data_IF_655400533822
#
_entry.id   IF_655400533822
#
_cell.length_a   1.000
_cell.length_b   1.000
_cell.length_c   1.000
_cell.angle_alpha   90.00
_cell.angle_beta   90.00
_cell.angle_gamma   90.00
#
_symmetry.space_group_name_H-M   'P 1'
#
loop_
_entity.id
_entity.type
_entity.pdbx_description
1 polymer ?
#
# COMPACT_ATOMS: atom_id res chain seq x y z
N UNK A 1 0.84 12.42 21.53
CA UNK A 1 -0.21 11.09 21.26
C UNK A 1 0.61 10.90 19.32
N UNK A 2 1.55 10.32 19.63
CA UNK A 2 2.14 10.10 18.40
C UNK A 2 1.96 8.67 17.81
N UNK A 3 0.83 9.15 16.60
CA UNK A 3 0.53 8.00 15.80
C UNK A 3 1.58 7.80 14.32
N UNK A 4 1.38 6.23 14.02
CA UNK A 4 2.25 5.55 12.99
C UNK A 4 1.36 6.75 12.09
N UNK A 5 2.11 7.07 10.87
CA UNK A 5 2.22 7.47 9.43
C UNK A 5 3.07 6.83 8.53
N UNK A 6 2.81 6.37 7.16
CA UNK A 6 3.53 5.94 6.51
C UNK A 6 2.50 6.45 5.08
N UNK A 7 3.23 7.17 4.02
CA UNK A 7 2.81 7.46 2.69
C UNK A 7 3.77 6.57 1.65
N UNK A 8 3.33 6.08 0.70
CA UNK A 8 3.51 5.00 -0.67
C UNK A 8 2.87 5.92 -1.45
N UNK A 9 4.11 6.59 -2.59
CA UNK A 9 3.01 6.48 -3.39
C UNK A 9 3.14 5.43 -4.59
N UNK A 10 1.86 5.10 -4.85
CA UNK A 10 1.43 4.00 -5.84
C UNK A 10 0.32 4.51 -7.15
N UNK A 11 1.42 5.66 -7.77
CA UNK A 11 1.09 6.38 -8.84
C UNK A 11 0.80 5.53 -10.07
N UNK A 12 0.02 5.62 -10.60
CA UNK A 12 -0.75 4.78 -11.91
C UNK A 12 -1.23 3.16 -11.79
N UNK A 13 -1.39 2.92 -10.55
CA UNK A 13 -2.39 1.61 -9.93
C UNK A 13 -3.71 1.96 -9.30
N UNK A 14 -5.23 1.37 -9.80
CA UNK A 14 -6.41 1.96 -9.03
C UNK A 14 -6.25 1.19 -7.90
N UNK A 15 -7.33 1.25 -6.53
CA UNK A 15 -7.17 1.02 -5.72
C UNK A 15 -7.71 -0.83 -5.54
N UNK A 16 -8.54 -1.34 -6.84
CA UNK A 16 -8.64 -2.46 -7.41
C UNK A 16 -7.47 -3.26 -7.36
N UNK A 17 -6.66 -3.13 -8.07
CA UNK A 17 -5.53 -3.32 -8.44
C UNK A 17 -4.33 -3.47 -7.48
N UNK A 18 -4.69 -2.46 -6.04
CA UNK A 18 -3.70 -2.98 -5.01
C UNK A 18 -3.93 -3.92 -4.23
N UNK A 19 -2.82 -4.51 -3.33
CA UNK A 19 -3.31 -5.33 -2.13
C UNK A 19 -2.50 -5.29 -1.28
N UNK A 20 -3.08 -4.61 0.11
CA UNK A 20 -2.77 -4.68 0.99
C UNK A 20 -2.81 -5.92 2.05
N UNK A 21 -1.80 -6.40 2.67
CA UNK A 21 -1.46 -7.48 3.42
C UNK A 21 -0.60 -7.24 4.51
N UNK A 22 -1.12 -7.59 5.78
CA UNK A 22 -0.32 -7.97 7.31
C UNK A 22 -0.04 -9.08 7.49
N UNK A 23 1.63 -9.44 7.59
CA UNK A 23 2.04 -10.39 7.70
C UNK A 23 2.71 -10.70 9.44
N UNK A 24 2.13 -10.94 10.05
CA UNK A 24 2.73 -10.61 11.84
C UNK A 24 2.72 -9.34 12.13
N UNK A 25 4.50 -8.55 11.89
CA UNK A 25 4.60 -7.06 11.99
C UNK A 25 4.42 -6.62 10.87
N UNK A 26 4.61 -7.08 9.58
CA UNK A 26 5.29 -6.66 8.43
C UNK A 26 3.92 -6.53 7.75
N UNK A 27 3.56 -4.69 7.22
CA UNK A 27 2.65 -4.72 6.18
C UNK A 27 3.67 -4.70 5.31
N UNK A 28 2.69 -5.33 3.93
CA UNK A 28 3.16 -5.47 2.74
C UNK A 28 1.86 -5.42 2.09
N UNK A 29 2.48 -4.18 0.95
CA UNK A 29 1.45 -3.72 -0.32
C UNK A 29 2.25 -4.06 -1.68
N UNK A 30 1.11 -4.22 -2.78
CA UNK A 30 1.44 -5.00 -3.82
C UNK A 30 0.45 -4.77 -4.73
N UNK A 31 0.79 -4.12 -5.99
CA UNK A 31 0.23 -3.08 -7.45
C UNK A 31 0.40 -4.05 -8.52
N UNK A 32 -0.39 -4.62 -9.26
CA UNK A 32 -0.45 -5.30 -10.37
C UNK A 32 -1.17 -4.63 -11.15
N UNK A 33 -1.22 -4.10 -12.34
CA UNK A 33 -1.82 -3.62 -13.54
C UNK A 33 -1.10 -4.24 -14.86
N UNK A 34 -2.24 -4.47 -15.43
CA UNK A 34 -2.52 -5.66 -16.92
C UNK A 34 -3.38 -5.41 -17.69
N UNK A 35 -3.13 -4.59 -18.55
CA UNK A 35 -3.48 -3.73 -19.62
C UNK A 35 -3.84 -3.90 -21.02
N UNK A 36 -4.20 -5.01 -21.40
CA UNK A 36 -4.49 -5.28 -23.18
C UNK A 36 -5.52 -4.69 -23.69
N UNK A 37 -4.78 -4.22 -25.02
CA UNK A 37 -5.19 -3.02 -25.65
C UNK A 37 -5.27 -3.69 -27.32
N UNK A 38 -6.69 -4.07 -27.91
CA UNK A 38 -6.63 -3.91 -29.32
C UNK A 38 -7.18 -3.00 -29.93
N UNK A 39 -6.40 -2.36 -30.64
CA UNK A 39 -6.96 -1.45 -31.65
C UNK A 39 -7.23 -1.90 -32.47
N UNK A 40 -8.43 -1.05 -33.88
CA UNK A 40 -9.22 -1.58 -34.54
C UNK A 40 -8.32 -1.87 -35.52
N UNK A 41 -6.85 -1.24 -36.07
CA UNK A 41 -6.12 -1.35 -36.86
C UNK A 41 -5.15 -2.75 -36.73
N UNK A 42 -5.56 -3.45 -36.23
CA UNK A 42 -4.61 -4.61 -35.51
C UNK A 42 -3.93 -4.49 -34.85
N UNK A 43 -3.62 -3.04 -34.18
CA UNK A 43 -2.38 -3.26 -33.37
C UNK A 43 -2.58 -3.41 -31.94
N UNK A 44 -1.63 -4.56 -31.30
CA UNK A 44 -1.72 -5.18 -30.27
C UNK A 44 -1.03 -4.57 -29.14
N UNK A 45 -1.43 -3.68 -27.91
CA UNK A 45 -0.59 -3.44 -27.07
C UNK A 45 -0.78 -3.76 -25.35
N UNK A 46 0.14 -4.48 -24.92
CA UNK A 46 0.26 -4.74 -23.24
C UNK A 46 0.76 -4.04 -22.36
N UNK A 47 0.46 -3.72 -21.67
CA UNK A 47 1.56 -2.72 -20.70
C UNK A 47 0.85 -3.43 -19.07
N UNK A 48 2.00 -3.57 -18.62
CA UNK A 48 2.35 -4.56 -17.43
C UNK A 48 2.96 -3.82 -16.62
N UNK A 49 2.63 -3.67 -15.60
CA UNK A 49 3.24 -3.14 -14.42
C UNK A 49 2.85 -3.69 -12.82
N UNK A 50 4.09 -4.33 -11.85
CA UNK A 50 3.59 -4.62 -10.65
C UNK A 50 5.10 -4.03 -10.16
N UNK A 51 4.35 -3.31 -8.98
CA UNK A 51 5.25 -3.07 -7.55
C UNK A 51 4.97 -3.65 -6.14
N UNK A 52 5.41 -3.89 -5.33
CA UNK A 52 5.77 -4.51 -4.17
C UNK A 52 6.43 -3.81 -2.89
N UNK A 53 6.13 -3.65 -1.82
CA UNK A 53 7.04 -2.78 -0.82
C UNK A 53 6.19 -3.72 -0.17
N UNK A 54 7.56 -3.72 1.10
CA UNK A 54 7.25 -4.13 2.47
C UNK A 54 7.83 -3.38 3.57
N UNK A 55 7.42 -2.88 4.97
CA UNK A 55 7.16 -2.53 5.90
C UNK A 55 7.76 -3.24 7.15
N UNK A 56 8.58 -3.17 7.88
CA UNK A 56 8.02 -3.22 9.81
C UNK A 56 7.72 -2.53 10.11
N UNK A 57 6.68 -3.07 10.87
CA UNK A 57 5.48 -1.91 12.13
C UNK A 57 6.22 -1.96 13.21
N UNK A 58 6.46 -0.72 14.08
CA UNK A 58 6.83 -0.75 15.09
C UNK A 58 6.26 -1.83 16.16
N UNK A 59 7.05 -1.80 17.26
CA UNK A 59 6.22 -2.63 18.26
C UNK A 59 5.18 -2.31 18.73
N UNK A 60 5.13 -0.94 19.45
CA UNK A 60 3.94 0.14 19.31
C UNK A 60 2.65 0.45 18.91
N UNK A 61 2.93 -0.63 17.38
CA UNK A 61 1.59 -0.33 16.58
C UNK A 61 0.88 -2.11 16.33
N UNK A 62 -0.47 -1.78 16.51
CA UNK A 62 -1.51 -3.29 16.25
C UNK A 62 -1.30 -2.87 14.89
N UNK A 63 -0.98 -3.97 13.82
CA UNK A 63 -1.57 -4.36 12.56
C UNK A 63 -3.12 -4.61 12.42
N UNK A 64 -4.05 -4.56 13.15
CA UNK A 64 -4.88 -4.70 13.07
C UNK A 64 -6.08 -3.48 12.89
N UNK A 65 -5.28 -2.43 13.52
CA UNK A 65 -5.77 -1.25 14.05
C UNK A 65 -5.19 0.08 12.88
N UNK A 66 -4.31 -0.83 11.97
CA UNK A 66 -4.55 0.17 10.37
C UNK A 66 -5.10 0.48 9.67
N UNK A 67 -5.24 1.62 9.53
CA UNK A 67 -6.36 2.13 8.45
C UNK A 67 -5.28 2.57 7.25
N UNK A 68 -5.93 2.34 6.30
CA UNK A 68 -5.58 2.60 4.78
C UNK A 68 -6.77 3.44 3.64
N UNK A 69 -5.83 4.57 3.60
CA UNK A 69 -6.34 5.70 2.47
C UNK A 69 -5.62 5.91 1.49
N UNK A 70 -6.47 5.22 0.14
CA UNK A 70 -5.73 5.63 -1.14
C UNK A 70 -6.52 7.53 -1.87
N UNK A 71 -5.90 8.01 -1.79
CA UNK A 71 -5.85 9.29 -2.47
C UNK A 71 -5.64 9.95 -4.05
N UNK A 72 -6.83 10.36 -4.14
CA UNK A 72 -6.74 10.44 -6.04
C UNK A 72 -5.47 10.81 -6.59
N UNK A 73 -4.55 11.40 -6.18
CA UNK A 73 -3.06 11.82 -6.79
C UNK A 73 -2.34 10.52 -6.63
N UNK A 74 -2.95 9.09 -6.30
CA UNK A 74 -2.32 8.21 -5.67
C UNK A 74 -0.62 7.87 -4.66
N UNK A 75 -1.78 8.29 -3.69
CA UNK A 75 -1.17 8.51 -2.67
C UNK A 75 -1.75 7.89 -1.57
N UNK A 76 -1.13 6.27 -1.09
CA UNK A 76 -1.84 5.54 -0.34
C UNK A 76 -0.88 5.77 0.97
N UNK A 77 -1.89 6.07 2.01
CA UNK A 77 -1.82 6.55 3.59
C UNK A 77 -1.84 5.38 4.39
N UNK A 78 -1.31 5.17 5.37
CA UNK A 78 -1.58 4.15 6.28
C UNK A 78 -0.84 4.76 7.38
N UNK A 79 -1.94 4.87 8.67
CA UNK A 79 -2.30 5.54 9.66
C UNK A 79 -2.42 4.38 10.89
N UNK A 80 -2.05 4.32 12.25
CA UNK A 80 -2.37 3.42 13.61
C UNK A 80 -2.33 4.08 14.35
N UNK A 81 -3.11 3.99 15.62
CA UNK A 81 -2.81 4.60 17.04
C UNK A 81 -1.48 3.78 17.48
N UNK A 82 -0.47 4.47 17.98
CA UNK A 82 0.34 3.56 18.39
C UNK A 82 0.18 3.60 20.18
N UNK A 83 0.04 2.10 20.34
CA UNK A 83 0.04 1.67 21.74
C UNK A 83 1.07 2.92 22.38
N UNK A 84 0.62 2.97 23.56
CA UNK A 84 1.44 3.74 24.55
C UNK A 84 2.43 2.61 25.22
N UNK A 85 3.37 2.43 24.37
CA UNK A 85 4.56 1.73 24.97
C UNK A 85 5.44 2.24 26.12
N UNK A 86 5.39 1.70 27.56
CA UNK A 86 6.62 2.42 27.99
C UNK A 86 7.61 2.56 27.45
N UNK A 87 8.31 3.94 26.97
CA UNK A 87 9.38 3.78 26.72
C UNK A 87 10.77 2.89 27.96
N UNK A 88 11.09 2.16 27.25
CA UNK A 88 11.96 1.01 27.58
C UNK A 88 13.47 1.94 28.09
N UNK A 89 13.47 2.55 28.94
CA UNK A 89 14.69 3.05 29.40
C UNK A 89 15.54 2.60 30.45
#
# INVERSE_FOLDING_TARGET
KENFDLTLEVRGFTPEELTVKTEGRRLIVSGKHDKKKSSENGGYFHEYREWRRETELPQDVNPEDILCSLSKDGQLRFQAPRLALPATE
#
